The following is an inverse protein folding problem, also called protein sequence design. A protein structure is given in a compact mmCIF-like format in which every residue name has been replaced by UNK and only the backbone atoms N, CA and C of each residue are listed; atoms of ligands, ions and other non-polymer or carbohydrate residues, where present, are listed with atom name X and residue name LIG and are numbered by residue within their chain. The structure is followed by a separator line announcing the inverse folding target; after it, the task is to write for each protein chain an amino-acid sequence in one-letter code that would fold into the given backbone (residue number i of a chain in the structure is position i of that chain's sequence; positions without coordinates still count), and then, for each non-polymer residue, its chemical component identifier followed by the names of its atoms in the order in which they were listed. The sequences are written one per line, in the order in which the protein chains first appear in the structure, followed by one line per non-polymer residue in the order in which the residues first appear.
data_IF_281071757464
#
_entry.id   IF_281071757464
#
_cell.length_a   1.000
_cell.length_b   1.000
_cell.length_c   1.000
_cell.angle_alpha   90.00
_cell.angle_beta   90.00
_cell.angle_gamma   90.00
#
_symmetry.space_group_name_H-M   'P 1'
#
loop_
_entity.id
_entity.type
_entity.pdbx_description
1 polymer ?
#
# COMPACT_ATOMS: atom_id res chain seq x y z
N UNK A 1 23.36 -15.39 -10.04
CA UNK A 1 22.12 -15.37 -8.60
C UNK A 1 22.51 -13.80 -8.36
N UNK A 2 22.10 -12.92 -8.56
CA UNK A 2 22.38 -11.55 -7.54
C UNK A 2 22.42 -12.03 -6.56
N UNK A 3 23.33 -12.28 -5.55
CA UNK A 3 23.30 -12.12 -4.24
C UNK A 3 22.49 -11.10 -3.92
N UNK A 4 22.02 -11.39 -2.16
CA UNK A 4 21.71 -9.50 -1.34
C UNK A 4 22.04 -8.72 -1.15
N UNK A 5 23.69 -9.36 -0.94
CA UNK A 5 25.12 -8.41 -0.57
C UNK A 5 25.34 -7.74 -2.06
N UNK A 6 25.08 -7.94 -3.26
CA UNK A 6 25.39 -7.43 -4.80
C UNK A 6 24.34 -6.29 -4.54
N UNK A 7 23.17 -6.95 -4.51
CA UNK A 7 21.68 -6.05 -4.75
C UNK A 7 22.09 -4.96 -3.08
N UNK A 8 22.65 -5.15 -2.42
CA UNK A 8 23.05 -3.65 -1.30
C UNK A 8 23.67 -2.75 -1.93
N UNK A 9 25.21 -3.08 -2.44
CA UNK A 9 26.07 -2.93 -2.79
C UNK A 9 25.60 -1.77 -3.96
N UNK A 10 24.72 -2.38 -4.58
CA UNK A 10 24.73 -1.61 -5.69
C UNK A 10 23.15 -0.49 -5.22
N UNK A 11 22.69 -0.83 -4.43
CA UNK A 11 21.78 0.02 -3.53
C UNK A 11 22.80 1.05 -3.20
N UNK A 12 23.67 0.93 -2.19
CA UNK A 12 24.62 1.89 -2.14
C UNK A 12 25.68 2.65 -3.07
N UNK A 13 25.87 2.18 -3.89
CA UNK A 13 26.79 2.78 -5.09
C UNK A 13 25.82 3.53 -5.86
N UNK A 14 24.38 3.44 -5.80
CA UNK A 14 23.01 4.15 -6.52
C UNK A 14 22.94 5.75 -5.56
N UNK A 15 22.92 5.12 -4.05
CA UNK A 15 22.68 6.45 -3.17
C UNK A 15 23.70 7.57 -3.36
N UNK A 16 25.08 6.83 -3.56
CA UNK A 16 25.89 7.91 -3.05
C UNK A 16 26.07 8.40 -4.82
N UNK A 17 25.99 7.93 -5.80
CA UNK A 17 25.91 8.82 -7.51
C UNK A 17 24.82 9.70 -7.27
N UNK A 18 23.52 8.90 -7.17
CA UNK A 18 22.47 9.44 -7.53
C UNK A 18 21.95 10.60 -6.24
N UNK A 19 22.48 9.84 -4.93
CA UNK A 19 21.71 10.92 -3.84
C UNK A 19 20.41 9.96 -3.46
N UNK A 20 20.41 9.91 -1.84
CA UNK A 20 19.78 9.58 -1.40
C UNK A 20 17.91 9.56 -1.91
N UNK A 21 17.88 11.50 -2.33
CA UNK A 21 16.27 11.95 -2.54
C UNK A 21 16.00 11.12 -3.91
N UNK A 22 16.70 10.74 -5.19
CA UNK A 22 16.95 10.40 -6.27
C UNK A 22 16.44 8.94 -6.53
N UNK A 23 17.12 8.09 -6.22
CA UNK A 23 17.09 6.43 -5.92
C UNK A 23 15.46 6.20 -5.85
N UNK A 24 14.91 6.91 -4.64
CA UNK A 24 13.31 6.90 -4.96
C UNK A 24 12.57 7.44 -5.83
N UNK A 25 12.76 8.43 -6.12
CA UNK A 25 11.95 8.78 -6.92
C UNK A 25 12.26 8.46 -8.44
N UNK A 26 13.35 7.84 -8.78
CA UNK A 26 13.56 6.73 -10.02
C UNK A 26 12.57 5.52 -10.02
N UNK A 27 12.68 5.10 -8.58
CA UNK A 27 11.74 3.78 -8.75
C UNK A 27 10.57 4.03 -8.38
N UNK A 28 9.79 4.86 -7.96
CA UNK A 28 8.58 5.55 -8.32
C UNK A 28 8.04 5.61 -9.87
N UNK A 29 9.48 6.36 -10.57
CA UNK A 29 8.94 6.41 -11.77
C UNK A 29 9.34 5.22 -12.79
N UNK A 30 9.85 4.48 -12.83
CA UNK A 30 10.10 2.77 -13.23
C UNK A 30 9.03 2.36 -13.24
N UNK A 31 8.32 2.46 -11.41
CA UNK A 31 7.32 1.77 -11.10
C UNK A 31 5.82 1.81 -11.88
N UNK A 32 5.98 3.06 -11.70
CA UNK A 32 4.76 3.62 -12.42
C UNK A 32 4.61 2.79 -14.01
N UNK A 33 5.88 2.95 -14.25
CA UNK A 33 6.32 2.20 -16.04
C UNK A 33 5.38 1.06 -16.31
N UNK A 34 6.67 0.32 -15.42
CA UNK A 34 6.07 -1.24 -15.17
C UNK A 34 4.67 -1.15 -14.84
N UNK A 35 3.86 -0.91 -14.34
CA UNK A 35 2.83 -0.97 -13.61
C UNK A 35 1.51 -0.44 -14.84
N UNK A 36 2.06 0.08 -15.69
CA UNK A 36 1.31 -0.07 -16.82
C UNK A 36 1.98 -0.61 -18.01
N UNK A 37 2.75 -1.20 -18.26
CA UNK A 37 2.60 -2.33 -19.25
C UNK A 37 2.23 -3.43 -18.63
N UNK A 38 2.29 -3.86 -16.72
CA UNK A 38 1.36 -4.97 -16.46
C UNK A 38 0.01 -4.97 -17.14
N UNK A 39 -0.64 -3.54 -17.28
CA UNK A 39 -2.23 -3.25 -18.07
C UNK A 39 -2.20 -3.90 -18.65
N UNK A 40 -1.30 -3.57 -19.81
CA UNK A 40 -1.30 -3.71 -21.09
C UNK A 40 -1.13 -5.14 -21.80
N UNK A 41 -0.09 -5.83 -21.13
CA UNK A 41 0.01 -7.47 -20.98
C UNK A 41 -1.12 -7.84 -20.64
N UNK A 42 -2.06 -7.30 -19.57
CA UNK A 42 -3.71 -8.21 -19.16
C UNK A 42 -4.41 -8.07 -20.07
N UNK A 43 -4.25 -7.40 -21.14
CA UNK A 43 -5.29 -6.88 -22.03
C UNK A 43 -4.71 -7.73 -23.67
N UNK A 44 -3.10 -7.84 -23.73
CA UNK A 44 -3.01 -8.42 -24.47
C UNK A 44 -3.42 -10.18 -24.24
N UNK A 45 -2.96 -10.88 -23.08
CA UNK A 45 -3.31 -11.86 -22.73
C UNK A 45 -4.74 -12.63 -22.95
N UNK A 46 -6.06 -11.51 -23.23
CA UNK A 46 -7.06 -12.12 -23.55
C UNK A 46 -7.50 -12.36 -24.84
N UNK A 47 -6.66 -11.26 -25.54
CA UNK A 47 -6.58 -11.87 -27.17
C UNK A 47 -5.73 -12.67 -28.12
N UNK A 48 -4.51 -13.07 -27.48
CA UNK A 48 -3.52 -13.85 -27.61
C UNK A 48 -3.68 -15.37 -27.24
N UNK A 49 -4.97 -15.34 -26.16
CA UNK A 49 -5.22 -16.89 -25.09
C UNK A 49 -6.03 -18.16 -26.59
N UNK A 50 -6.21 -17.47 -27.96
CA UNK A 50 -6.64 -18.39 -28.76
C UNK A 50 -5.99 -19.23 -29.79
N UNK A 51 -4.75 -18.62 -29.79
CA UNK A 51 -3.73 -18.92 -31.01
C UNK A 51 -2.70 -19.77 -30.42
N UNK A 52 -1.81 -18.79 -29.25
CA UNK A 52 -0.30 -19.16 -27.98
C UNK A 52 -1.21 -20.54 -27.32
N UNK A 53 -0.19 -21.69 -27.47
CA UNK A 53 -0.38 -22.80 -26.80
C UNK A 53 -0.16 -22.61 -25.25
N UNK A 54 -1.30 -23.19 -24.69
CA UNK A 54 -1.94 -22.78 -23.14
C UNK A 54 -0.79 -24.13 -22.26
N UNK A 55 -0.57 -24.63 -22.99
CA UNK A 55 0.72 -25.83 -22.01
C UNK A 55 2.00 -24.35 -21.92
N UNK A 56 2.53 -24.21 -22.41
CA UNK A 56 3.60 -22.53 -22.33
C UNK A 56 3.01 -21.93 -21.03
N UNK A 57 2.26 -20.76 -21.16
CA UNK A 57 1.81 -19.83 -20.33
C UNK A 57 1.81 -20.37 -19.09
N UNK A 58 0.75 -22.16 -19.30
CA UNK A 58 1.06 -22.41 -17.98
C UNK A 58 2.22 -22.82 -17.05
N UNK A 59 2.93 -22.88 -17.61
CA UNK A 59 4.28 -23.71 -16.78
C UNK A 59 5.06 -21.94 -16.99
N UNK A 60 5.23 -20.98 -17.21
CA UNK A 60 5.92 -19.52 -17.28
C UNK A 60 5.08 -18.91 -16.47
N UNK A 61 3.82 -19.22 -15.81
CA UNK A 61 3.17 -18.65 -14.96
C UNK A 61 3.00 -19.55 -13.55
N UNK A 62 3.70 -21.12 -13.72
CA UNK A 62 3.66 -21.71 -12.76
C UNK A 62 5.74 -21.34 -12.34
N UNK A 63 6.29 -21.47 -13.12
CA UNK A 63 7.61 -20.90 -13.22
C UNK A 63 7.57 -19.43 -12.16
N UNK A 64 6.78 -18.40 -12.50
CA UNK A 64 7.01 -17.26 -12.23
C UNK A 64 6.14 -17.10 -10.57
N UNK A 65 5.23 -17.84 -10.38
CA UNK A 65 5.01 -18.18 -9.12
C UNK A 65 5.39 -18.82 -7.88
N UNK A 66 6.55 -19.56 -8.54
CA UNK A 66 7.71 -19.95 -7.59
C UNK A 66 8.63 -18.99 -7.47
N UNK A 67 9.44 -18.40 -8.38
CA UNK A 67 9.92 -17.02 -8.40
C UNK A 67 9.06 -15.93 -7.62
N UNK A 68 8.29 -15.94 -7.17
CA UNK A 68 7.82 -15.12 -6.52
C UNK A 68 7.22 -15.32 -5.02
N UNK A 69 7.42 -16.46 -4.54
CA UNK A 69 7.22 -17.22 -3.09
C UNK A 69 9.05 -16.78 -2.80
N UNK A 70 9.76 -17.22 -3.50
CA UNK A 70 11.22 -17.42 -3.19
C UNK A 70 11.57 -15.51 -3.01
N UNK A 71 11.04 -14.76 -3.78
CA UNK A 71 10.86 -13.36 -3.57
C UNK A 71 10.40 -12.79 -2.09
N UNK A 72 9.16 -13.26 -2.07
CA UNK A 72 8.46 -13.01 -0.89
C UNK A 72 9.41 -13.43 0.27
N UNK A 73 10.08 -14.75 0.60
CA UNK A 73 10.58 -14.98 1.65
C UNK A 73 11.90 -14.17 1.51
N UNK A 74 12.72 -13.94 0.59
CA UNK A 74 13.93 -13.52 0.71
C UNK A 74 13.97 -11.61 1.25
N UNK A 75 12.54 -11.10 0.78
CA UNK A 75 12.24 -10.29 1.26
C UNK A 75 11.72 -9.92 2.96
N UNK A 76 10.73 -11.06 3.12
CA UNK A 76 10.53 -11.56 5.00
C UNK A 76 11.93 -11.48 5.65
N UNK A 77 12.81 -12.27 5.28
CA UNK A 77 14.21 -12.51 6.09
C UNK A 77 15.37 -11.51 5.86
N UNK A 78 15.37 -10.56 4.75
CA UNK A 78 15.66 -9.19 4.47
C UNK A 78 15.24 -7.99 5.54
N UNK A 79 13.86 -8.37 6.04
CA UNK A 79 13.30 -7.03 6.68
C UNK A 79 13.14 -7.64 7.81
N UNK A 80 13.27 -9.11 8.88
CA UNK A 80 13.46 -9.36 9.69
C UNK A 80 15.13 -9.01 10.13
N UNK A 81 16.12 -9.13 9.15
CA UNK A 81 17.52 -8.53 9.28
C UNK A 81 18.20 -7.19 9.83
N UNK A 82 16.88 -6.23 8.51
CA UNK A 82 17.26 -5.12 8.60
C UNK A 82 16.43 -4.16 10.16
N UNK A 83 15.52 -4.84 10.78
CA UNK A 83 14.97 -4.34 12.30
C UNK A 83 15.92 -5.18 13.21
N UNK A 84 16.64 -5.93 13.19
CA UNK A 84 17.20 -6.33 14.37
C UNK A 84 18.64 -5.34 14.27
N UNK A 85 19.36 -4.55 13.11
CA UNK A 85 20.33 -4.34 12.82
C UNK A 85 20.15 -2.62 13.28
N UNK A 86 19.04 -1.77 12.30
CA UNK A 86 18.51 -0.69 13.16
C UNK A 86 18.19 -0.75 14.70
N UNK A 87 17.41 -1.92 15.28
CA UNK A 87 17.46 -2.05 16.59
C UNK A 87 18.89 -1.61 17.95
N UNK A 88 19.72 -2.46 17.09
CA UNK A 88 21.39 -2.18 17.83
C UNK A 88 21.74 -0.94 17.47
N UNK A 89 21.44 -0.47 16.11
CA UNK A 89 21.99 0.76 15.76
C UNK A 89 21.40 1.94 16.80
N UNK A 90 20.09 1.94 16.96
CA UNK A 90 19.12 2.87 17.97
C UNK A 90 19.56 2.63 19.49
N UNK A 91 19.94 1.40 20.01
CA UNK A 91 20.25 0.90 21.27
C UNK A 91 21.79 1.55 21.51
N UNK A 92 22.52 1.71 20.17
CA UNK A 92 24.05 1.84 20.64
C UNK A 92 23.90 3.80 20.49
N UNK A 93 23.01 4.13 19.70
CA UNK A 93 23.20 5.78 19.74
C UNK A 93 22.37 6.26 21.22
N UNK A 94 22.01 5.53 21.70
CA UNK A 94 20.62 5.80 22.78
C UNK A 94 21.46 5.55 24.11
N UNK A 95 22.76 5.25 24.23
CA UNK A 95 23.92 5.16 25.01
C UNK A 95 24.26 7.15 26.06
N UNK A 96 24.28 7.34 27.06
CA UNK A 96 23.34 8.36 27.78
C UNK A 96 23.59 9.45 27.59
N UNK A 97 22.71 10.21 26.64
CA UNK A 97 22.56 11.76 26.84
C UNK A 97 21.91 12.25 27.96
N UNK A 98 22.51 12.60 29.11
CA UNK A 98 22.04 13.44 30.06
C UNK A 98 20.84 14.00 30.14
N UNK A 99 19.94 13.66 31.01
CA UNK A 99 18.73 14.25 32.15
C UNK A 99 18.29 15.70 31.45
N UNK A 100 17.35 15.22 30.33
CA UNK A 100 16.35 16.72 29.93
C UNK A 100 15.13 16.13 30.87
N UNK A 101 14.89 16.39 32.27
CA UNK A 101 13.84 16.03 33.02
C UNK A 101 12.55 17.27 32.68
N UNK A 102 11.85 17.62 31.71
CA UNK A 102 11.12 18.42 31.76
C UNK A 102 9.82 18.19 32.56
N UNK A 103 9.69 19.00 33.69
CA UNK A 103 9.41 18.90 34.89
C UNK A 103 8.12 19.89 34.12
N UNK A 104 6.88 18.87 33.99
CA UNK A 104 5.45 19.33 33.88
C UNK A 104 4.64 18.94 34.76
N UNK A 105 4.63 19.22 35.81
CA UNK A 105 3.88 18.92 37.28
C UNK A 105 2.24 19.61 37.34
N UNK A 106 1.38 19.30 35.71
CA UNK A 106 0.38 19.65 35.76
C UNK A 106 -0.37 18.49 35.97
N UNK A 107 -2.22 18.94 36.93
CA UNK A 107 -2.81 17.23 36.67
C UNK A 107 -3.59 17.02 35.61
N UNK A 108 -3.38 15.96 35.27
CA UNK A 108 -3.60 15.00 33.99
C UNK A 108 -5.11 15.74 33.95
N UNK A 109 -5.20 16.25 32.40
CA UNK A 109 -6.44 16.49 32.02
C UNK A 109 -7.63 15.64 32.16
N UNK A 110 -9.13 15.85 32.14
CA UNK A 110 -9.87 14.68 32.51
C UNK A 110 -10.51 14.10 30.95
N UNK A 111 -10.33 12.43 31.14
CA UNK A 111 -10.77 11.74 30.22
C UNK A 111 -11.88 12.60 29.38
N UNK A 112 -11.85 12.92 28.47
CA UNK A 112 -13.04 13.30 27.20
C UNK A 112 -13.71 12.21 26.25
N UNK A 113 -14.66 11.33 26.92
CA UNK A 113 -15.57 10.24 26.43
C UNK A 113 -16.48 11.32 25.48
N UNK A 114 -15.95 11.23 24.35
CA UNK A 114 -17.07 11.22 23.20
C UNK A 114 -18.01 10.51 22.78
N UNK A 115 -19.49 10.33 22.92
CA UNK A 115 -20.16 9.56 22.63
C UNK A 115 -20.03 9.52 21.17
N UNK A 116 -19.74 8.18 20.63
CA UNK A 116 -19.94 7.87 19.13
C UNK A 116 -21.12 7.83 18.78
N UNK A 117 -21.20 8.71 17.86
CA UNK A 117 -23.11 9.28 17.51
C UNK A 117 -22.69 8.33 16.13
N UNK A 118 -22.72 7.33 15.86
CA UNK A 118 -22.95 6.46 14.54
C UNK A 118 -24.14 5.91 14.07
N UNK A 119 -24.25 6.98 12.74
CA UNK A 119 -25.47 6.16 11.82
C UNK A 119 -25.52 4.85 11.61
N UNK A 120 -25.43 4.18 12.10
CA UNK A 120 -25.72 3.00 11.10
C UNK A 120 -26.06 3.31 9.51
N UNK A 121 -24.93 2.63 8.29
CA UNK A 121 -25.16 2.93 7.30
C UNK A 121 -25.85 2.04 6.99
N UNK A 122 -26.78 2.06 5.50
CA UNK A 122 -28.05 1.03 5.29
C UNK A 122 -26.93 -0.14 4.11
N UNK A 123 -27.43 -1.16 4.63
CA UNK A 123 -26.55 -2.39 4.32
C UNK A 123 -26.68 -2.34 2.86
N UNK A 124 -26.10 -2.93 1.91
CA UNK A 124 -25.62 -3.08 0.55
C UNK A 124 -26.48 -4.03 -0.27
N UNK A 125 -27.31 -4.60 0.70
CA UNK A 125 -28.32 -5.34 0.07
C UNK A 125 -29.43 -4.42 0.31
N UNK A 126 -29.82 -3.89 1.53
CA UNK A 126 -31.23 -2.58 1.23
C UNK A 126 -30.60 -1.68 0.06
N UNK A 127 -29.70 -1.54 -0.06
CA UNK A 127 -29.34 -0.25 -1.42
C UNK A 127 -29.67 -1.15 -2.81
N UNK A 128 -29.00 -2.35 -2.89
CA UNK A 128 -29.59 -2.98 -3.96
C UNK A 128 -31.38 -3.04 -4.43
N UNK A 129 -31.83 -3.29 -3.37
CA UNK A 129 -33.34 -3.13 -3.31
C UNK A 129 -33.70 -1.97 -3.57
N UNK A 130 -33.55 -0.76 -2.87
CA UNK A 130 -33.44 0.48 -3.54
C UNK A 130 -33.08 1.10 -4.78
N UNK A 131 -32.28 0.50 -5.41
CA UNK A 131 -31.61 0.55 -7.00
C UNK A 131 -32.62 -0.22 -7.79
N UNK A 132 -33.47 -1.19 -7.38
CA UNK A 132 -34.10 -2.17 -8.30
C UNK A 132 -35.43 -1.79 -8.26
N UNK A 133 -35.93 -0.49 -7.19
CA UNK A 133 -37.03 0.00 -7.07
C UNK A 133 -37.14 0.98 -7.67
N UNK A 134 -36.20 2.02 -7.49
CA UNK A 134 -36.13 3.01 -8.55
C UNK A 134 -35.93 2.31 -10.09
N UNK A 135 -35.22 1.54 -10.64
CA UNK A 135 -35.24 1.25 -11.64
C UNK A 135 -36.22 0.62 -12.05
N UNK A 136 -37.20 0.02 -11.38
CA UNK A 136 -38.28 -0.36 -11.90
C UNK A 136 -39.50 0.67 -12.22
N UNK A 137 -39.20 1.92 -11.38
CA UNK A 137 -40.39 2.98 -11.65
C UNK A 137 -39.60 3.68 -12.79
N UNK A 138 -38.01 3.64 -13.48
CA UNK A 138 -38.05 4.40 -14.29
C UNK A 138 -37.70 4.01 -15.10
N UNK A 139 -37.93 2.52 -15.55
CA UNK A 139 -38.17 1.74 -17.15
C UNK A 139 -36.77 1.38 -17.54
N UNK A 140 -35.93 1.58 -16.72
CA UNK A 140 -34.44 1.52 -17.63
C UNK A 140 -33.43 -0.15 -17.78
N UNK A 141 -33.04 0.16 -19.03
CA UNK A 141 -32.77 -1.33 -19.33
C UNK A 141 -31.07 -2.32 -18.57
N UNK A 142 -30.97 -3.39 -18.38
CA UNK A 142 -30.61 -4.02 -17.56
C UNK A 142 -28.45 -3.53 -17.34
N UNK A 143 -28.41 -3.05 -18.50
CA UNK A 143 -26.60 -2.93 -18.26
C UNK A 143 -26.47 -1.86 -17.59
N UNK A 144 -27.16 -0.91 -16.90
CA UNK A 144 -26.81 0.60 -16.47
C UNK A 144 -25.77 0.73 -15.03
N UNK A 145 -25.38 -0.62 -14.22
CA UNK A 145 -25.23 -0.52 -13.02
C UNK A 145 -23.58 -1.20 -13.15
N UNK A 146 -22.91 -0.64 -13.79
CA UNK A 146 -21.19 -0.74 -13.40
C UNK A 146 -21.05 1.12 -12.65
N UNK A 147 -21.34 0.73 -11.54
CA UNK A 147 -21.40 2.05 -10.40
C UNK A 147 -19.98 2.50 -10.38
N UNK A 148 -18.83 3.16 -10.70
CA UNK A 148 -17.82 3.71 -10.75
C UNK A 148 -17.56 4.69 -9.82
N UNK A 149 -18.34 4.87 -8.75
CA UNK A 149 -18.10 5.64 -7.91
C UNK A 149 -17.51 5.02 -6.49
N UNK A 150 -15.95 5.62 -6.97
CA UNK A 150 -14.67 5.81 -6.01
C UNK A 150 -14.95 6.33 -5.30
N UNK A 151 -15.13 5.98 -4.13
CA UNK A 151 -14.85 6.88 -2.49
C UNK A 151 -13.53 7.12 -2.33
N UNK A 152 -13.27 8.29 -2.45
CA UNK A 152 -12.60 9.46 -1.91
C UNK A 152 -12.24 9.57 -0.58
N UNK A 153 -11.59 9.21 -0.26
CA UNK A 153 -10.98 9.41 1.59
C UNK A 153 -10.52 10.99 1.69
N UNK A 154 -11.99 11.48 1.54
CA UNK A 154 -11.67 12.98 2.19
C UNK A 154 -11.16 13.13 3.53
N UNK A 155 -10.42 12.91 4.22
CA UNK A 155 -9.62 12.50 5.47
C UNK A 155 -9.07 14.20 5.76
N UNK A 156 -9.74 15.48 5.83
CA UNK A 156 -8.97 15.73 6.67
C UNK A 156 -9.41 17.44 7.51
N UNK A 157 -9.96 16.65 8.24
CA UNK A 157 -10.50 18.28 9.56
C UNK A 157 -9.40 18.25 10.74
N UNK A 158 -8.63 19.11 10.55
CA UNK A 158 -8.06 19.55 11.60
C UNK A 158 -7.77 20.93 11.63
N UNK A 159 -8.28 21.02 13.37
CA UNK A 159 -8.78 21.89 14.15
C UNK A 159 -8.94 21.37 15.38
N UNK A 160 -7.65 22.26 16.69
CA UNK A 160 -7.69 22.61 17.61
C UNK A 160 -6.84 23.54 17.76
N UNK A 161 -7.29 24.68 17.34
CA UNK A 161 -6.28 26.09 17.98
C UNK A 161 -7.24 26.66 19.22
N UNK A 162 -6.65 26.04 20.56
CA UNK A 162 -7.00 26.73 21.37
C UNK A 162 -5.73 27.44 22.08
N UNK A 163 -6.30 28.70 22.02
CA UNK A 163 -5.14 29.64 23.78
C UNK A 163 -5.81 31.24 23.19
N UNK A 164 -5.89 31.94 24.11
CA UNK A 164 -6.21 32.29 25.16
C UNK A 164 -6.65 33.06 26.25
#
# INVERSE_FOLDING_TARGET
MLDFGEILLIGAVALVVLGPERLPQAARTLGQWIGKLQNYVSQMRVEFDREFHLADLRRLGEEARASARSVETAVRSAATGVESEITKVATDAMAPLGDNSWSSGGPPPPPMSFARRYRPRPSIDDLTQEIERLKRQLALPDGAARSRQKFAPRARINRPRVRR
#
